data_IF_341242687283
#
_entry.id   IF_341242687283
#
_cell.length_a   1.000
_cell.length_b   1.000
_cell.length_c   1.000
_cell.angle_alpha   90.00
_cell.angle_beta   90.00
_cell.angle_gamma   90.00
#
_symmetry.space_group_name_H-M   'P 1'
#
loop_
_entity.id
_entity.type
_entity.pdbx_description
1 polymer ?
#
# COMPACT_ATOMS: atom_id res chain seq x y z
N UNK A 1 16.80 -14.18 21.68
CA UNK A 1 16.75 -12.92 22.73
C UNK A 1 17.50 -11.76 22.25
N UNK A 2 19.26 -12.03 22.19
CA UNK A 2 19.96 -10.83 21.40
C UNK A 2 19.44 -10.14 20.44
N UNK A 3 18.79 -10.63 19.27
CA UNK A 3 18.34 -9.87 18.35
C UNK A 3 17.23 -9.08 18.53
N UNK A 4 16.45 -9.43 19.42
CA UNK A 4 15.44 -8.37 20.10
C UNK A 4 15.90 -7.45 20.63
N UNK A 5 16.65 -7.71 21.57
CA UNK A 5 17.31 -6.39 22.24
C UNK A 5 18.11 -5.84 21.41
N UNK A 6 18.63 -5.96 20.43
CA UNK A 6 19.92 -5.10 19.34
C UNK A 6 18.28 -4.49 18.53
N UNK A 7 17.11 -5.07 17.98
CA UNK A 7 16.67 -3.98 17.43
C UNK A 7 15.61 -3.15 18.43
N UNK A 8 15.16 -3.25 19.83
CA UNK A 8 14.91 -2.63 20.56
C UNK A 8 15.71 -1.41 20.68
N UNK A 9 16.45 -1.41 21.44
CA UNK A 9 18.18 -0.54 21.19
C UNK A 9 18.03 0.06 20.21
N UNK A 10 18.41 -0.54 18.71
CA UNK A 10 18.20 0.44 17.26
C UNK A 10 17.29 1.40 17.39
N UNK A 11 16.29 0.51 17.99
CA UNK A 11 14.70 1.72 17.78
C UNK A 11 14.39 2.79 19.10
N UNK A 12 15.14 2.17 20.24
CA UNK A 12 15.43 3.73 21.26
C UNK A 12 16.04 4.54 21.12
N UNK A 13 17.64 4.46 20.11
CA UNK A 13 17.86 5.12 19.45
C UNK A 13 17.52 6.24 18.42
N UNK A 14 16.99 5.27 17.25
CA UNK A 14 16.15 6.31 16.80
C UNK A 14 14.78 7.38 17.15
N UNK A 15 14.73 6.67 18.17
CA UNK A 15 13.53 7.51 18.59
C UNK A 15 13.83 8.86 19.88
N UNK A 16 15.27 8.44 20.51
CA UNK A 16 16.17 9.26 20.69
C UNK A 16 16.55 10.33 20.04
N UNK A 17 17.14 10.32 18.66
CA UNK A 17 17.65 10.64 17.74
C UNK A 17 16.70 11.32 16.81
N UNK A 18 15.30 11.63 16.92
CA UNK A 18 14.54 11.93 15.62
C UNK A 18 14.42 13.64 15.58
N UNK A 19 14.87 14.02 15.11
CA UNK A 19 15.52 15.53 15.42
C UNK A 19 15.00 16.13 14.01
N UNK A 20 14.31 16.89 13.88
CA UNK A 20 13.78 17.26 12.16
C UNK A 20 12.46 16.91 11.56
N UNK A 21 11.71 15.61 12.54
CA UNK A 21 10.42 15.59 11.88
C UNK A 21 10.40 13.97 11.32
N UNK A 22 9.17 13.25 10.86
CA UNK A 22 9.27 12.37 10.06
C UNK A 22 10.08 11.71 9.58
N UNK A 23 10.90 12.60 8.43
CA UNK A 23 11.68 12.57 7.48
C UNK A 23 13.19 12.27 7.57
N UNK A 24 13.48 12.69 9.30
CA UNK A 24 14.68 12.45 9.87
C UNK A 24 14.41 11.04 10.35
N UNK A 25 13.15 10.81 10.88
CA UNK A 25 13.34 9.65 10.69
C UNK A 25 13.55 9.10 10.10
N UNK A 26 12.81 8.77 8.86
CA UNK A 26 12.68 7.70 7.56
C UNK A 26 14.73 7.62 7.42
N UNK A 27 15.26 8.69 7.49
CA UNK A 27 16.67 8.62 7.09
C UNK A 27 17.27 7.62 8.13
N UNK A 28 16.91 7.84 9.04
CA UNK A 28 17.50 7.18 10.61
C UNK A 28 17.46 5.50 10.34
N UNK A 29 15.78 5.21 10.13
CA UNK A 29 15.45 4.12 10.18
C UNK A 29 16.30 2.63 8.97
N UNK A 30 16.26 4.00 7.71
CA UNK A 30 16.95 3.06 6.12
C UNK A 30 18.55 2.94 6.60
N UNK A 31 18.86 4.43 7.23
CA UNK A 31 20.76 4.02 7.55
C UNK A 31 20.66 3.08 8.16
N UNK A 32 20.16 2.42 9.54
CA UNK A 32 20.25 1.60 10.42
C UNK A 32 19.74 0.13 10.23
N UNK A 33 18.88 0.03 9.08
CA UNK A 33 17.96 -1.48 8.93
C UNK A 33 18.55 -1.53 7.44
N UNK A 34 18.50 -0.77 6.48
CA UNK A 34 19.30 -1.04 5.29
C UNK A 34 20.50 -1.00 5.14
N UNK A 35 21.35 0.05 5.43
CA UNK A 35 22.58 0.01 5.01
C UNK A 35 23.63 -0.54 5.87
N UNK A 36 23.57 -0.16 7.51
CA UNK A 36 24.44 -0.88 8.23
C UNK A 36 24.12 -2.34 8.95
N UNK A 37 22.73 -2.65 9.04
CA UNK A 37 22.22 -4.06 9.26
C UNK A 37 21.44 -4.41 8.19
N UNK A 38 21.65 -4.12 6.91
CA UNK A 38 20.63 -5.16 5.91
C UNK A 38 19.88 -6.26 6.28
N UNK A 39 19.03 -6.02 7.17
CA UNK A 39 17.88 -6.45 7.84
C UNK A 39 16.86 -6.49 6.80
N UNK A 40 16.49 -5.45 5.67
CA UNK A 40 15.54 -4.88 5.05
C UNK A 40 16.27 -4.70 3.49
N UNK A 41 15.37 -5.16 2.61
CA UNK A 41 16.34 -4.25 1.48
C UNK A 41 15.58 -3.14 0.89
N UNK A 42 16.30 -1.74 -0.04
CA UNK A 42 15.46 -0.93 -0.14
C UNK A 42 14.06 -1.19 -0.66
N UNK A 43 13.54 -2.35 -1.58
CA UNK A 43 12.19 -2.15 -1.64
C UNK A 43 11.36 -2.57 -1.06
N UNK A 44 12.35 -3.38 0.18
CA UNK A 44 10.92 -3.93 0.86
C UNK A 44 11.10 -2.34 1.90
N UNK A 45 11.98 -2.04 2.31
CA UNK A 45 12.07 -0.45 2.91
C UNK A 45 11.04 0.79 2.13
N UNK A 46 10.57 0.55 1.12
CA UNK A 46 9.97 1.27 0.57
C UNK A 46 8.28 0.81 0.35
N UNK A 47 8.59 -0.14 0.43
CA UNK A 47 7.13 -1.02 0.97
C UNK A 47 6.40 -0.68 2.64
N UNK A 48 7.54 -0.74 3.29
CA UNK A 48 7.53 -0.53 4.82
C UNK A 48 6.88 1.35 5.00
N UNK A 49 7.64 1.83 3.80
CA UNK A 49 6.89 3.77 4.48
C UNK A 49 5.69 3.61 3.78
N UNK A 50 5.50 2.84 2.27
CA UNK A 50 4.23 3.19 1.66
C UNK A 50 3.26 2.63 3.20
N UNK A 51 3.40 1.81 3.17
CA UNK A 51 2.20 0.62 4.25
C UNK A 51 1.98 1.68 5.29
N UNK A 52 3.17 2.30 5.88
CA UNK A 52 2.75 3.17 7.83
C UNK A 52 2.52 4.57 6.99
N UNK A 53 3.14 5.30 6.02
CA UNK A 53 2.13 6.04 5.50
C UNK A 53 0.58 5.85 5.40
N UNK A 54 0.22 4.66 4.78
CA UNK A 54 -1.37 4.27 4.30
C UNK A 54 -1.96 3.93 5.52
N UNK A 55 -1.62 3.99 6.58
CA UNK A 55 -2.02 3.16 8.32
C UNK A 55 -2.00 4.52 8.68
N UNK A 56 -3.50 4.93 9.49
CA UNK A 56 -3.10 5.60 10.42
C UNK A 56 -2.85 6.13 11.73
N UNK A 57 -2.04 6.65 12.04
CA UNK A 57 -0.99 6.38 13.34
C UNK A 57 0.15 7.23 13.04
N UNK A 58 1.37 7.97 13.40
CA UNK A 58 2.33 7.94 13.90
C UNK A 58 2.83 7.16 13.07
N UNK A 59 4.02 7.43 11.63
CA UNK A 59 4.51 6.84 10.40
C UNK A 59 5.98 6.08 11.56
N UNK A 60 6.25 6.33 12.69
CA UNK A 60 7.29 6.02 13.55
C UNK A 60 6.47 4.88 14.71
N UNK A 61 6.18 4.70 14.55
CA UNK A 61 5.67 3.83 15.25
C UNK A 61 4.75 2.20 14.92
N UNK A 62 4.52 2.82 13.13
CA UNK A 62 3.62 2.17 12.30
C UNK A 62 4.73 1.46 11.37
N UNK A 63 6.09 1.99 11.10
CA UNK A 63 7.38 1.93 10.98
C UNK A 63 8.03 0.14 11.66
N UNK A 64 8.30 1.03 12.77
CA UNK A 64 8.73 0.40 14.18
C UNK A 64 8.30 -0.97 14.41
N UNK A 65 6.79 -0.65 14.22
CA UNK A 65 5.72 -2.20 14.05
C UNK A 65 6.26 -3.14 13.41
N UNK A 66 6.16 -2.84 11.71
CA UNK A 66 6.50 -3.65 10.83
C UNK A 66 7.89 -3.80 9.93
N UNK A 67 9.24 -3.14 10.51
CA UNK A 67 10.17 -3.62 10.95
C UNK A 67 10.57 -4.80 12.03
N UNK A 68 9.75 -4.41 12.95
CA UNK A 68 9.96 -5.25 14.08
C UNK A 68 9.22 -6.41 13.60
N UNK A 69 8.10 -6.76 13.11
CA UNK A 69 7.24 -7.63 12.89
C UNK A 69 8.27 -8.69 11.92
N UNK A 70 8.63 -7.99 10.78
CA UNK A 70 9.65 -8.74 9.47
C UNK A 70 10.83 -9.43 10.53
N UNK A 71 11.46 -8.51 11.33
CA UNK A 71 12.51 -9.14 12.06
C UNK A 71 12.33 -10.64 12.94
N UNK A 72 11.78 -9.79 13.84
CA UNK A 72 11.65 -10.60 15.06
C UNK A 72 9.94 -10.95 15.41
N UNK A 73 9.09 -11.20 14.39
CA UNK A 73 7.62 -11.26 14.42
C UNK A 73 7.30 -10.69 15.59
N UNK A 74 5.64 -11.14 16.05
CA UNK A 74 4.89 -10.61 17.10
C UNK A 74 6.46 -10.09 18.25
N UNK A 75 7.12 -10.81 18.97
CA UNK A 75 7.65 -9.74 19.62
C UNK A 75 8.92 -9.21 19.32
N UNK A 76 9.30 -8.73 18.22
CA UNK A 76 10.16 -8.06 17.61
C UNK A 76 9.23 -7.25 17.55
N UNK A 77 7.96 -6.71 17.12
CA UNK A 77 7.16 -5.41 16.94
C UNK A 77 6.57 -4.78 18.06
N UNK A 78 6.45 -5.76 18.76
CA UNK A 78 5.56 -4.84 20.39
C UNK A 78 6.94 -4.49 21.03
N UNK A 79 8.44 -5.00 21.30
CA UNK A 79 9.33 -4.40 21.66
C UNK A 79 10.22 -2.76 20.54
N UNK A 80 10.08 -3.19 19.34
CA UNK A 80 10.05 -2.18 18.88
C UNK A 80 9.12 -0.69 18.99
N UNK A 81 8.04 -1.17 19.28
CA UNK A 81 7.40 -0.06 19.01
C UNK A 81 6.91 0.25 20.35
N UNK A 82 7.54 -0.29 21.46
CA UNK A 82 7.49 -0.10 23.13
C UNK A 82 9.01 1.17 23.17
N UNK A 83 10.24 0.50 22.18
CA UNK A 83 11.28 1.39 22.30
C UNK A 83 11.34 2.80 21.48
N UNK A 84 10.90 2.76 20.45
CA UNK A 84 10.63 4.23 19.72
C UNK A 84 9.67 4.85 20.53
N UNK A 85 8.81 4.29 21.13
CA UNK A 85 8.03 5.18 22.24
C UNK A 85 8.32 6.03 23.53
N UNK A 86 9.10 5.37 24.02
CA UNK A 86 9.60 5.53 25.45
C UNK A 86 10.94 6.42 25.36
N UNK A 87 11.54 6.89 24.64
CA UNK A 87 11.85 8.32 24.69
C UNK A 87 11.30 9.24 24.48
N UNK A 88 10.17 9.89 23.92
CA UNK A 88 9.60 10.67 24.12
C UNK A 88 8.25 10.94 25.04
N UNK A 89 8.09 9.79 25.08
CA UNK A 89 7.12 9.50 26.59
C UNK A 89 8.17 9.74 27.74
N UNK A 90 8.85 9.77 28.07
CA UNK A 90 10.08 10.34 29.07
C UNK A 90 10.04 11.14 29.37
N UNK A 91 10.41 11.88 27.61
CA UNK A 91 10.66 13.37 28.06
C UNK A 91 9.62 14.48 28.30
N UNK A 92 8.45 14.02 27.83
CA UNK A 92 7.09 14.51 27.62
C UNK A 92 6.53 14.40 28.97
N UNK A 93 6.87 13.39 29.67
CA UNK A 93 6.33 13.15 31.03
C UNK A 93 7.25 13.58 32.32
N UNK A 94 8.70 13.56 32.02
CA UNK A 94 9.24 14.72 32.70
C UNK A 94 8.70 16.31 32.68
N UNK A 95 9.02 16.76 31.82
CA UNK A 95 8.24 17.92 31.43
C UNK A 95 6.99 18.63 32.14
N UNK A 96 5.93 17.27 31.68
CA UNK A 96 4.65 17.69 32.36
C UNK A 96 4.36 17.83 34.26
N UNK A 97 5.76 17.22 34.61
CA UNK A 97 5.82 17.65 35.96
C UNK A 97 5.89 18.44 36.77
N UNK A 98 6.47 19.54 36.60
CA UNK A 98 6.93 20.71 36.12
C UNK A 98 6.23 21.77 35.66
N UNK A 99 5.18 21.55 34.41
CA UNK A 99 4.47 22.14 33.32
C UNK A 99 3.74 23.02 33.70
N UNK A 100 2.79 22.89 35.05
CA UNK A 100 2.20 23.59 35.52
C UNK A 100 2.80 24.66 36.23
N UNK A 101 4.01 24.17 36.65
CA UNK A 101 4.91 25.89 37.68
C UNK A 101 5.17 26.60 36.56
N UNK A 102 5.40 26.78 35.61
CA UNK A 102 6.29 26.71 34.48
C UNK A 102 4.60 28.14 33.54
N UNK A 103 3.93 27.36 33.63
CA UNK A 103 2.26 28.29 33.24
C UNK A 103 1.91 28.77 34.11
N UNK A 104 2.37 29.39 35.30
CA UNK A 104 2.47 30.20 36.19
C UNK A 104 2.43 31.74 35.84
N UNK A 105 3.58 31.69 34.71
CA UNK A 105 4.08 32.60 34.46
C UNK A 105 3.70 33.27 33.34
N UNK A 106 3.00 34.41 33.23
CA UNK A 106 1.90 35.11 32.23
C UNK A 106 2.81 35.31 30.66
N UNK A 107 4.05 35.76 30.82
CA UNK A 107 4.52 35.44 29.61
C UNK A 107 5.18 33.85 28.94
N UNK A 108 5.09 33.24 29.66
CA UNK A 108 4.94 31.45 29.22
C UNK A 108 3.25 31.53 28.53
N UNK A 109 2.43 31.59 28.91
CA UNK A 109 1.36 31.37 28.68
C UNK A 109 1.03 32.63 27.06
N UNK A 110 1.53 33.58 27.31
CA UNK A 110 1.65 34.50 26.06
C UNK A 110 2.30 33.80 24.82
N UNK A 111 3.37 33.13 25.33
CA UNK A 111 4.86 32.52 23.88
C UNK A 111 3.75 31.06 23.65
N UNK A 112 3.29 30.46 24.56
CA UNK A 112 2.27 29.14 23.93
C UNK A 112 1.14 29.53 23.36
N UNK A 113 0.33 30.92 23.49
CA UNK A 113 -0.49 31.43 22.13
C UNK A 113 0.47 32.02 21.15
N UNK A 114 1.19 32.41 21.08
CA UNK A 114 2.04 32.81 19.62
C UNK A 114 2.52 31.72 19.14
N UNK A 115 2.90 30.44 19.33
CA UNK A 115 3.18 29.42 19.40
C UNK A 115 2.14 28.41 18.29
N UNK A 116 0.86 28.89 19.24
CA UNK A 116 0.26 27.96 18.56
C UNK A 116 -0.79 28.73 16.77
N UNK A 117 -0.62 30.10 17.59
CA UNK A 117 -0.56 30.65 15.73
C UNK A 117 0.53 30.74 14.80
N UNK A 118 1.53 30.47 15.21
CA UNK A 118 2.76 30.03 14.37
C UNK A 118 2.48 28.70 13.70
N UNK A 119 2.34 27.67 14.61
CA UNK A 119 1.68 26.04 14.15
C UNK A 119 0.62 26.31 13.28
N UNK A 120 -0.90 26.65 13.13
CA UNK A 120 -1.40 26.86 12.39
C UNK A 120 -1.56 27.96 11.19
N UNK A 121 -0.57 28.29 11.09
CA UNK A 121 0.06 28.97 10.08
C UNK A 121 1.11 28.17 9.27
N UNK A 122 2.06 27.32 9.89
CA UNK A 122 2.75 26.65 9.23
C UNK A 122 2.06 25.55 8.81
N UNK A 123 0.84 24.94 9.46
CA UNK A 123 -0.29 24.00 8.58
C UNK A 123 -0.85 24.61 7.34
N UNK A 124 -1.04 25.37 7.66
CA UNK A 124 -2.09 26.50 6.01
C UNK A 124 -0.88 26.41 5.16
N UNK A 125 0.30 26.77 5.36
CA UNK A 125 1.16 27.10 4.30
C UNK A 125 1.38 25.58 3.99
N UNK A 126 1.74 24.78 4.72
CA UNK A 126 2.06 23.28 4.25
C UNK A 126 0.74 22.75 3.06
N UNK A 127 -0.21 23.18 3.33
CA UNK A 127 -1.54 22.49 2.83
C UNK A 127 -1.74 23.57 1.54
N UNK A 128 -1.72 25.17 1.80
CA UNK A 128 -1.36 25.68 0.29
C UNK A 128 -0.45 25.25 -0.75
N UNK A 129 0.59 24.69 -0.33
CA UNK A 129 1.67 24.33 -0.96
C UNK A 129 1.39 23.21 -1.70
N UNK A 130 0.50 22.40 -1.08
CA UNK A 130 0.01 20.93 -1.27
C UNK A 130 -1.12 21.40 -2.45
N UNK A 131 -2.15 22.19 -1.84
CA UNK A 131 -3.02 22.89 -2.98
C UNK A 131 -2.70 23.34 -4.70
N UNK A 132 -1.27 24.09 -4.46
CA UNK A 132 -0.69 24.64 -5.78
C UNK A 132 0.06 23.85 -6.37
N UNK A 133 0.46 22.35 -5.98
CA UNK A 133 1.35 21.36 -6.42
C UNK A 133 -0.23 20.19 -6.82
N UNK A 134 -1.12 20.44 -6.76
CA UNK A 134 -2.14 19.56 -7.24
C UNK A 134 -2.62 19.66 -8.72
N UNK A 135 -2.53 18.28 -9.50
CA UNK A 135 -2.74 18.26 -10.78
C UNK A 135 -4.49 19.17 -10.76
N UNK A 136 -4.02 20.38 -12.11
CA UNK A 136 -5.60 20.68 -11.96
C UNK A 136 -6.32 20.56 -13.20
N UNK A 137 -6.56 19.13 -12.84
CA UNK A 137 -7.58 18.64 -13.72
C UNK A 137 -9.11 18.57 -12.76
N UNK A 138 -10.41 18.50 -14.24
CA UNK A 138 -11.56 18.45 -13.35
C UNK A 138 -12.05 18.29 -12.59
N UNK A 139 -11.44 16.99 -12.50
CA UNK A 139 -12.07 15.42 -10.90
C UNK A 139 -11.23 16.42 -9.99
N UNK A 140 -10.27 16.57 -9.62
CA UNK A 140 -9.23 16.89 -8.68
C UNK A 140 -10.20 18.25 -7.64
N UNK A 141 -10.30 19.40 -8.94
CA UNK A 141 -11.01 20.39 -8.44
C UNK A 141 -12.53 20.02 -7.68
N UNK A 142 -13.03 19.29 -8.57
CA UNK A 142 -14.67 18.60 -8.15
C UNK A 142 -14.44 18.50 -7.08
N UNK A 143 -13.64 17.22 -5.97
CA UNK A 143 -13.35 16.41 -5.22
C UNK A 143 -12.94 17.01 -4.12
N UNK A 144 -11.50 18.46 -4.12
CA UNK A 144 -11.55 19.36 -3.24
C UNK A 144 -12.60 20.17 -3.06
N UNK A 145 -13.41 20.86 -3.92
CA UNK A 145 -14.18 21.96 -3.32
C UNK A 145 -15.48 20.87 -2.63
N UNK A 146 -15.87 19.88 -3.25
CA UNK A 146 -17.04 18.86 -2.80
C UNK A 146 -16.58 18.13 -1.00
N UNK A 147 -14.95 17.98 -1.20
CA UNK A 147 -14.56 17.70 0.19
C UNK A 147 -14.69 19.08 1.31
N UNK A 148 -14.32 19.93 0.79
CA UNK A 148 -14.32 21.18 1.53
C UNK A 148 -15.40 21.73 1.78
N UNK A 149 -16.42 21.68 1.63
CA UNK A 149 -17.41 22.13 1.20
C UNK A 149 -18.73 21.02 2.31
N UNK A 150 -18.40 19.58 2.30
CA UNK A 150 -18.72 18.69 3.20
C UNK A 150 -17.86 18.64 4.89
N UNK A 151 -16.62 18.91 4.85
CA UNK A 151 -16.08 19.52 6.31
C UNK A 151 -16.53 21.01 6.43
N UNK A 152 -16.96 22.41 5.86
CA UNK A 152 -17.80 23.05 6.32
C UNK A 152 -19.07 22.90 6.74
N UNK A 153 -19.69 22.08 5.96
CA UNK A 153 -21.20 21.56 6.40
C UNK A 153 -21.13 21.20 7.80
N UNK A 154 -20.28 20.08 7.95
CA UNK A 154 -19.95 19.07 8.81
C UNK A 154 -19.68 20.05 10.09
N UNK A 155 -19.11 20.85 10.38
CA UNK A 155 -18.19 21.68 11.22
C UNK A 155 -19.58 22.33 11.90
N UNK A 156 -20.14 23.07 10.88
CA UNK A 156 -21.13 23.83 11.35
C UNK A 156 -22.92 23.33 11.52
N UNK A 157 -23.05 22.41 11.49
CA UNK A 157 -23.93 21.90 11.95
C UNK A 157 -23.67 20.63 13.24
N UNK A 158 -22.93 21.15 13.79
CA UNK A 158 -22.27 20.49 15.10
C UNK A 158 -22.63 19.00 15.42
N UNK A 159 -22.89 18.08 14.08
CA UNK A 159 -23.19 16.70 14.35
C UNK A 159 -21.93 16.28 14.63
N UNK A 160 -21.70 15.42 15.96
CA UNK A 160 -21.11 15.39 17.04
C UNK A 160 -20.84 12.97 16.22
N UNK A 161 -20.64 12.51 15.12
CA UNK A 161 -20.10 11.47 14.42
C UNK A 161 -18.91 11.06 15.23
N UNK A 162 -19.00 10.42 16.01
CA UNK A 162 -17.41 9.47 16.53
C UNK A 162 -16.72 9.27 14.92
N UNK A 163 -15.29 9.77 14.75
CA UNK A 163 -14.65 9.38 13.41
C UNK A 163 -14.45 7.69 13.69
N UNK A 164 -15.06 7.26 14.82
CA UNK A 164 -14.89 5.61 14.46
C UNK A 164 -15.81 5.28 13.78
N UNK A 165 -17.34 5.62 13.60
CA UNK A 165 -18.19 4.89 12.70
C UNK A 165 -17.94 5.30 11.40
N UNK A 166 -16.95 6.42 10.54
CA UNK A 166 -17.10 6.79 9.52
C UNK A 166 -15.91 5.59 9.22
N UNK A 167 -14.84 5.15 9.31
CA UNK A 167 -14.02 4.18 9.75
C UNK A 167 -14.71 2.78 9.56
N UNK A 168 -15.43 2.49 10.71
CA UNK A 168 -16.33 1.04 10.44
C UNK A 168 -16.96 1.10 8.83
N UNK A 169 -17.65 2.00 8.75
CA UNK A 169 -18.39 2.16 7.51
C UNK A 169 -17.69 1.80 6.12
N UNK A 170 -16.63 2.69 6.00
CA UNK A 170 -15.43 2.72 5.20
C UNK A 170 -15.08 1.25 4.91
N UNK A 171 -14.60 0.64 6.27
CA UNK A 171 -13.97 -0.84 6.55
C UNK A 171 -15.07 -1.71 5.69
N UNK A 172 -16.77 -1.71 6.20
CA UNK A 172 -17.17 -2.79 6.05
C UNK A 172 -17.92 -2.46 4.64
N UNK A 173 -17.68 -1.19 4.01
CA UNK A 173 -18.05 -1.18 2.03
C UNK A 173 -17.36 -1.46 1.49
N UNK A 174 -15.59 -1.43 2.48
CA UNK A 174 -14.19 -2.12 1.47
C UNK A 174 -14.14 -3.48 1.38
N UNK A 175 -14.80 -4.33 2.40
CA UNK A 175 -15.43 -5.51 3.03
C UNK A 175 -15.81 -6.09 1.71
N UNK A 176 -17.22 -5.50 1.73
CA UNK A 176 -17.71 -5.72 1.05
C UNK A 176 -17.70 -5.78 -0.55
N UNK A 177 -17.09 -5.11 -1.17
CA UNK A 177 -16.49 -4.84 -2.76
C UNK A 177 -15.77 -5.49 -2.29
N UNK A 178 -14.66 -6.02 -1.71
CA UNK A 178 -13.70 -7.05 -1.36
C UNK A 178 -14.66 -8.82 -2.03
N UNK A 179 -14.98 -8.92 -1.34
CA UNK A 179 -16.29 -10.47 -1.01
C UNK A 179 -16.91 -10.16 -2.60
N UNK A 180 -17.58 -9.31 -2.73
CA UNK A 180 -17.92 -8.98 -4.44
C UNK A 180 -17.32 -9.55 -5.45
N UNK A 181 -15.86 -8.58 -4.90
CA UNK A 181 -14.70 -8.98 -6.19
C UNK A 181 -14.23 -10.42 -6.33
N UNK A 182 -14.16 -11.24 -5.04
CA UNK A 182 -13.66 -12.49 -4.82
C UNK A 182 -15.02 -13.57 -5.29
N UNK A 183 -16.03 -13.12 -4.95
CA UNK A 183 -17.17 -13.54 -6.01
C UNK A 183 -16.90 -13.82 -7.47
N UNK A 184 -16.98 -12.84 -8.25
CA UNK A 184 -16.46 -12.63 -9.43
C UNK A 184 -15.50 -13.28 -10.09
N UNK A 185 -14.22 -12.99 -9.36
CA UNK A 185 -12.87 -13.68 -9.49
C UNK A 185 -13.38 -15.59 -9.48
N UNK A 186 -14.17 -16.08 -9.01
CA UNK A 186 -14.35 -17.50 -9.05
C UNK A 186 -15.12 -18.16 -10.46
N UNK A 187 -16.29 -16.71 -10.52
CA UNK A 187 -16.91 -16.82 -11.88
C UNK A 187 -16.06 -17.00 -13.34
N UNK A 188 -14.98 -16.33 -13.32
CA UNK A 188 -14.15 -15.87 -13.98
C UNK A 188 -13.01 -17.40 -14.61
N UNK A 189 -12.44 -17.65 -12.77
CA UNK A 189 -11.60 -19.00 -13.08
C UNK A 189 -12.60 -20.39 -13.65
N UNK A 190 -13.84 -20.24 -13.26
CA UNK A 190 -14.54 -21.02 -13.77
C UNK A 190 -15.00 -20.77 -15.69
N UNK A 191 -14.92 -20.16 -16.01
CA UNK A 191 -15.01 -19.83 -17.72
C UNK A 191 -13.74 -20.01 -18.38
N UNK A 192 -12.56 -19.43 -17.87
CA UNK A 192 -11.25 -20.13 -18.50
C UNK A 192 -11.20 -21.59 -18.34
N UNK A 193 -11.26 -22.88 -17.40
CA UNK A 193 -11.23 -23.62 -17.27
C UNK A 193 -11.92 -24.15 -17.88
N UNK A 194 -13.13 -23.90 -18.12
CA UNK A 194 -14.18 -24.73 -19.24
C UNK A 194 -13.89 -24.67 -20.50
N UNK A 195 -13.50 -23.29 -21.02
CA UNK A 195 -12.85 -23.02 -22.09
C UNK A 195 -11.78 -23.76 -22.65
N UNK A 196 -10.95 -23.75 -21.71
CA UNK A 196 -9.21 -24.55 -21.85
C UNK A 196 -9.60 -25.65 -22.42
N UNK A 197 -10.73 -26.70 -21.13
CA UNK A 197 -10.98 -28.15 -21.55
C UNK A 197 -12.07 -28.01 -22.69
N UNK A 198 -12.79 -27.38 -23.05
CA UNK A 198 -13.62 -27.63 -24.75
C UNK A 198 -12.09 -27.56 -25.82
N UNK A 199 -11.42 -26.69 -25.74
CA UNK A 199 -10.27 -26.71 -26.43
C UNK A 199 -9.30 -27.73 -26.48
N UNK A 200 -9.00 -28.35 -25.41
CA UNK A 200 -8.29 -29.48 -25.47
C UNK A 200 -8.97 -30.87 -26.00
N UNK A 201 -10.77 -30.95 -25.38
CA UNK A 201 -11.13 -31.90 -26.06
C UNK A 201 -11.54 -32.09 -27.74
N UNK A 202 -10.74 -30.86 -28.29
CA UNK A 202 -11.56 -30.75 -29.51
C UNK A 202 -10.49 -30.91 -30.22
N UNK A 203 -8.72 -30.36 -29.77
CA UNK A 203 -7.28 -30.79 -30.11
C UNK A 203 -7.27 -32.46 -30.50
N UNK A 204 -7.48 -33.30 -28.78
CA UNK A 204 -7.78 -34.41 -29.22
C UNK A 204 -8.56 -35.14 -30.39
N UNK A 205 -9.38 -34.70 -30.35
CA UNK A 205 -10.28 -35.79 -30.89
C UNK A 205 -10.04 -34.94 -32.45
N UNK A 206 -9.02 -34.56 -33.21
CA UNK A 206 -8.80 -34.25 -34.37
C UNK A 206 -7.27 -34.47 -34.42
N UNK A 207 -6.83 -35.21 -33.47
CA UNK A 207 -5.68 -36.11 -33.52
C UNK A 207 -5.90 -36.75 -33.81
N UNK A 208 -6.71 -37.82 -32.75
CA UNK A 208 -7.23 -39.49 -33.20
C UNK A 208 -8.14 -39.59 -34.72
N UNK A 209 -8.81 -38.34 -35.07
CA UNK A 209 -9.64 -38.41 -36.37
C UNK A 209 -8.32 -38.33 -37.37
N UNK A 210 -7.61 -37.76 -37.08
CA UNK A 210 -6.11 -37.90 -38.00
C UNK A 210 -4.96 -38.89 -38.21
N UNK A 211 -5.19 -39.46 -37.03
CA UNK A 211 -4.48 -40.78 -37.04
C UNK A 211 -5.56 -42.25 -37.66
N UNK A 212 -6.77 -42.02 -37.52
CA UNK A 212 -7.38 -43.10 -38.05
C UNK A 212 -7.67 -42.70 -39.50
N UNK A 213 -7.38 -41.92 -39.99
CA UNK A 213 -7.58 -41.03 -41.61
C UNK A 213 -5.79 -41.61 -42.01
N UNK A 214 -4.79 -41.45 -41.09
CA UNK A 214 -3.65 -42.09 -41.73
C UNK A 214 -3.30 -43.87 -41.73
N UNK A 215 -3.92 -44.20 -40.62
CA UNK A 215 -4.17 -45.73 -40.77
C UNK A 215 -5.34 -46.29 -41.77
N UNK A 216 -6.48 -45.50 -42.11
CA UNK A 216 -7.35 -45.58 -43.54
C UNK A 216 -6.67 -45.29 -44.77
N UNK A 217 -5.57 -44.58 -44.75
CA UNK A 217 -4.70 -44.85 -46.03
C UNK A 217 -3.64 -45.54 -46.19
N UNK A 218 -3.04 -46.11 -45.06
CA UNK A 218 -1.94 -47.06 -44.72
C UNK A 218 -2.43 -48.79 -45.59
N UNK A 219 -3.51 -49.03 -45.77
CA UNK A 219 -4.27 -50.00 -46.21
C UNK A 219 -5.02 -49.88 -47.74
N UNK A 220 -5.06 -48.58 -48.33
CA UNK A 220 -5.20 -49.00 -49.46
C UNK A 220 -4.57 -48.31 -50.87
N UNK A 221 -2.60 -47.84 -50.52
CA UNK A 221 -2.11 -47.76 -51.34
C UNK A 221 -0.76 -47.93 -50.84
N UNK A 222 0.17 -48.50 -50.89
CA UNK A 222 1.57 -48.66 -50.60
C UNK A 222 2.38 -47.76 -51.58
N UNK A 223 1.99 -46.36 -51.28
CA UNK A 223 3.10 -45.28 -51.94
C UNK A 223 3.19 -44.21 -50.73
N UNK A 224 4.41 -43.55 -50.48
CA UNK A 224 5.02 -42.67 -49.33
C UNK A 224 4.68 -41.42 -49.82
N UNK A 225 3.78 -40.36 -49.63
CA UNK A 225 3.96 -39.12 -50.01
C UNK A 225 3.97 -38.22 -48.83
N UNK A 226 5.06 -37.29 -49.01
CA UNK A 226 5.80 -36.33 -48.10
C UNK A 226 5.04 -35.11 -47.95
N UNK A 227 3.77 -34.72 -48.10
CA UNK A 227 2.87 -33.64 -47.53
C UNK A 227 2.75 -33.37 -46.27
N UNK A 228 3.95 -32.79 -45.52
CA UNK A 228 3.51 -31.74 -44.53
C UNK A 228 4.52 -30.63 -44.76
N UNK A 229 3.73 -29.66 -45.16
CA UNK A 229 4.18 -28.35 -46.13
C UNK A 229 2.92 -27.34 -45.90
N UNK A 230 1.55 -27.52 -46.68
CA UNK A 230 1.07 -26.20 -47.13
C UNK A 230 -0.16 -25.69 -46.42
N UNK A 231 -0.46 -26.71 -45.39
CA UNK A 231 -1.99 -26.22 -44.62
C UNK A 231 -1.63 -25.26 -43.43
N UNK A 232 -0.20 -24.78 -43.03
CA UNK A 232 -0.05 -24.40 -41.54
C UNK A 232 0.32 -22.64 -42.08
N UNK A 233 0.16 -22.24 -43.05
CA UNK A 233 0.40 -21.00 -43.51
C UNK A 233 -1.39 -19.89 -43.54
N UNK A 234 -2.28 -20.90 -43.70
CA UNK A 234 -3.75 -20.00 -44.56
C UNK A 234 -4.51 -19.75 -42.92
N UNK A 235 -3.77 -20.24 -41.82
CA UNK A 235 -4.74 -20.23 -40.58
C UNK A 235 -3.75 -18.92 -39.84
N UNK A 236 -3.19 -18.57 -39.67
CA UNK A 236 -2.15 -17.24 -39.58
C UNK A 236 -2.11 -15.80 -39.60
N UNK A 237 -2.90 -15.73 -40.64
CA UNK A 237 -3.52 -14.37 -41.58
C UNK A 237 -4.12 -13.86 -40.77
N UNK A 238 -4.94 -14.08 -39.81
CA UNK A 238 -6.21 -13.25 -39.73
C UNK A 238 -6.62 -12.95 -38.32
N UNK A 239 -5.26 -12.73 -37.20
CA UNK A 239 -5.44 -11.93 -35.96
C UNK A 239 -4.37 -10.71 -36.01
N UNK A 240 -4.66 -9.70 -36.83
CA UNK A 240 -3.69 -8.95 -36.92
C UNK A 240 -4.48 -7.76 -36.63
N UNK A 241 -5.68 -7.15 -35.77
CA UNK A 241 -6.02 -5.69 -35.59
C UNK A 241 -4.84 -4.84 -34.59
N UNK A 242 -4.64 -4.07 -35.07
CA UNK A 242 -3.51 -2.92 -34.61
C UNK A 242 -3.49 -2.60 -32.99
N UNK A 243 -2.14 -3.05 -32.50
CA UNK A 243 -2.16 -1.86 -31.31
C UNK A 243 -2.10 -0.24 -31.51
N UNK A 244 -3.02 0.53 -31.14
CA UNK A 244 -3.35 1.72 -31.08
C UNK A 244 -2.61 2.08 -30.38
N UNK A 245 -1.50 3.28 -31.01
CA UNK A 245 -0.25 4.19 -29.95
C UNK A 245 -1.39 5.24 -29.80
N UNK A 246 -1.51 5.58 -27.94
CA UNK A 246 -1.74 6.41 -27.07
C UNK A 246 -0.37 7.22 -27.10
N UNK A 247 -0.24 8.58 -27.76
CA UNK A 247 0.55 9.58 -27.11
C UNK A 247 0.09 10.05 -25.52
#
# INVERSE_FOLDING_TARGET
>A
MKLILVLGLSFLKIGLFTFGGGYAMIALIQKEFVSKRKWISEAEFMDVVAIAESTPGPLAINSATYIGYKVGKAAGATISTLCVCIPSFTIIYLISLFFDAFLKFTVVQYAFKGIQVCVVFLIFTAGWKMLKQMQKDLFNWILFIATFLCLVVFSVTAIDFSSIFYILICGAAGLGVYLISLARKGDRKKETAVSAQKQNDVEQKNEQNTEQIAERKEDDDGQVYEQTGELKETQKGENNVPKERKR
#
